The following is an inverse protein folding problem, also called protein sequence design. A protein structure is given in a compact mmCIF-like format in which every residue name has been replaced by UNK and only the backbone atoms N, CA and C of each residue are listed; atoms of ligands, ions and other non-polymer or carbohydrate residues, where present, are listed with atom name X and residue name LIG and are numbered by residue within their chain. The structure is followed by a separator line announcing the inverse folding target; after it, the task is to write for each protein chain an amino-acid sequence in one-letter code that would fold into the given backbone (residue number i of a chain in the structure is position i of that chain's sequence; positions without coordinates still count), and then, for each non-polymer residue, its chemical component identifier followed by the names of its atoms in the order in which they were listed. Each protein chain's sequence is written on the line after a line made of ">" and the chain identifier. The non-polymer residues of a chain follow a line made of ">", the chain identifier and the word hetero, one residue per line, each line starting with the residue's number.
data_IF_040410918308
#
_entry.id   IF_040410918308
#
_cell.length_a   1.000
_cell.length_b   1.000
_cell.length_c   1.000
_cell.angle_alpha   90.00
_cell.angle_beta   90.00
_cell.angle_gamma   90.00
#
_symmetry.space_group_name_H-M   'P 1'
#
loop_
_entity.id
_entity.type
_entity.pdbx_description
1 polymer ?
#
# COMPACT_ATOMS: atom_id res chain seq x y z
N UNK A 1 -43.60 68.07 -7.59
CA UNK A 1 -43.84 68.99 -6.73
C UNK A 1 -42.24 68.66 -6.14
N UNK A 2 -41.07 69.66 -6.52
CA UNK A 2 -40.78 70.67 -6.28
C UNK A 2 -40.83 71.37 -4.84
N UNK A 3 -39.76 71.30 -4.06
CA UNK A 3 -38.07 72.74 -4.32
C UNK A 3 -37.34 72.21 -3.53
N UNK A 4 -35.92 72.37 -3.99
CA UNK A 4 -35.11 73.52 -3.82
C UNK A 4 -34.64 74.08 -2.45
N UNK A 5 -33.89 74.91 -1.78
CA UNK A 5 -32.43 74.88 -2.62
C UNK A 5 -31.85 76.02 -1.64
N UNK A 6 -30.46 75.25 -0.81
CA UNK A 6 -29.55 76.85 -0.39
C UNK A 6 -27.91 76.08 -0.17
N UNK A 7 -26.91 76.28 -0.20
CA UNK A 7 -26.74 77.77 -0.91
C UNK A 7 -25.14 77.48 -1.01
N UNK A 8 -24.20 78.06 -1.69
CA UNK A 8 -23.04 78.00 -2.30
C UNK A 8 -21.94 78.89 -1.17
N UNK A 9 -20.78 78.51 -1.16
CA UNK A 9 -19.87 79.48 -0.72
C UNK A 9 -18.38 78.59 -1.21
N UNK A 10 -17.53 79.04 -1.85
CA UNK A 10 -15.48 79.15 -1.63
C UNK A 10 -14.96 80.09 -1.85
N UNK A 11 -13.62 80.30 -1.26
CA UNK A 11 -12.67 79.57 -0.70
C UNK A 11 -11.80 80.13 -0.23
N UNK A 12 -10.71 79.41 0.41
CA UNK A 12 -9.33 79.38 0.79
C UNK A 12 -9.01 80.64 1.85
N UNK A 13 -8.09 79.81 2.30
CA UNK A 13 -6.37 80.19 3.07
C UNK A 13 -5.68 78.88 4.02
N UNK A 14 -4.62 78.60 4.03
CA UNK A 14 -3.73 78.92 4.76
C UNK A 14 -2.86 77.28 4.65
N UNK A 15 -1.86 76.94 3.66
CA UNK A 15 -0.39 76.57 4.18
C UNK A 15 -0.20 75.29 4.81
N UNK A 16 0.89 74.98 4.71
CA UNK A 16 1.33 73.23 4.70
C UNK A 16 2.24 72.78 5.55
N UNK A 17 2.85 71.22 5.72
CA UNK A 17 3.25 70.17 6.30
C UNK A 17 2.84 69.01 6.86
N UNK A 18 3.25 67.96 7.25
CA UNK A 18 4.39 67.27 6.86
C UNK A 18 3.72 65.74 6.01
N UNK A 19 4.53 64.95 5.73
CA UNK A 19 3.75 63.58 5.04
C UNK A 19 3.92 62.43 6.02
N UNK A 20 3.17 62.13 6.60
CA UNK A 20 2.62 60.81 7.39
C UNK A 20 2.60 59.61 5.99
N UNK A 21 4.01 59.24 5.85
CA UNK A 21 3.43 58.13 4.93
C UNK A 21 2.84 56.61 5.57
N UNK A 22 1.28 56.61 4.70
CA UNK A 22 0.47 55.29 5.40
C UNK A 22 0.16 54.55 4.47
N UNK A 23 0.71 53.31 4.30
CA UNK A 23 0.22 52.50 4.00
C UNK A 23 -0.76 52.37 2.82
N UNK A 24 -0.61 52.26 1.10
CA UNK A 24 -1.29 52.05 -0.10
C UNK A 24 -1.56 50.89 -0.19
N UNK A 25 -3.02 50.41 0.12
CA UNK A 25 -3.34 48.80 -0.20
C UNK A 25 -3.98 48.98 -1.95
N UNK A 26 -2.85 48.28 -2.53
CA UNK A 26 -3.05 48.02 -3.96
C UNK A 26 -3.90 47.13 -4.12
N UNK A 27 -4.92 47.19 -4.67
CA UNK A 27 -6.57 45.84 -4.54
C UNK A 27 -6.00 44.75 -5.69
N UNK A 28 -6.74 43.88 -5.75
CA UNK A 28 -6.45 42.13 -6.13
C UNK A 28 -6.10 42.23 -7.65
N UNK A 29 -5.41 41.64 -8.13
CA UNK A 29 -4.91 40.99 -9.83
C UNK A 29 -4.89 39.62 -9.66
N UNK A 30 -6.25 38.69 -9.63
CA UNK A 30 -6.26 37.37 -9.38
C UNK A 30 -5.48 36.49 -10.73
N UNK A 31 -4.11 36.27 -10.94
CA UNK A 31 -3.11 36.26 -11.88
C UNK A 31 -2.51 34.87 -11.24
N UNK A 32 -2.91 34.01 -11.46
CA UNK A 32 -2.06 32.36 -11.16
C UNK A 32 -0.75 32.53 -10.41
N UNK A 33 -1.48 32.45 -9.40
CA UNK A 33 0.04 31.87 -8.59
C UNK A 33 0.38 30.40 -9.11
N UNK A 34 1.30 30.03 -10.11
CA UNK A 34 1.69 29.07 -10.55
C UNK A 34 2.97 28.95 -9.78
N UNK A 35 2.76 28.23 -8.70
CA UNK A 35 3.95 27.50 -7.82
C UNK A 35 5.33 27.45 -8.97
N UNK A 36 6.25 27.79 -8.92
CA UNK A 36 7.42 27.73 -9.75
C UNK A 36 8.31 26.63 -9.36
N UNK A 37 7.89 25.36 -10.31
CA UNK A 37 8.28 24.00 -10.04
C UNK A 37 9.68 23.87 -9.18
N UNK A 38 10.64 24.95 -9.96
CA UNK A 38 11.99 24.42 -8.90
C UNK A 38 11.73 25.09 -7.54
N UNK A 39 10.94 25.64 -7.18
CA UNK A 39 10.85 26.54 -5.68
C UNK A 39 9.98 25.06 -5.04
N UNK A 40 9.12 24.75 -5.58
CA UNK A 40 8.62 23.51 -5.30
C UNK A 40 9.39 22.41 -4.72
N UNK A 41 9.82 22.26 -5.89
CA UNK A 41 11.30 20.80 -5.46
C UNK A 41 12.29 21.15 -4.60
N UNK A 42 12.35 22.14 -4.60
CA UNK A 42 13.51 22.60 -3.24
C UNK A 42 13.12 22.91 -1.85
N UNK A 43 12.16 23.41 -1.79
CA UNK A 43 11.23 23.15 -0.86
C UNK A 43 10.70 21.69 0.16
N UNK A 44 10.38 20.87 -1.31
CA UNK A 44 10.73 19.14 -0.64
C UNK A 44 12.09 18.53 -0.44
N UNK A 45 12.91 18.80 -1.42
CA UNK A 45 14.16 18.65 -0.91
C UNK A 45 14.69 19.08 0.93
N UNK A 46 14.11 19.97 1.01
CA UNK A 46 14.71 21.04 2.10
C UNK A 46 14.08 20.30 3.50
N UNK A 47 12.29 20.25 3.06
CA UNK A 47 11.83 19.46 4.10
C UNK A 47 12.48 17.92 4.26
N UNK A 48 12.88 17.36 3.42
CA UNK A 48 13.25 15.83 3.03
C UNK A 48 14.52 16.07 3.97
N UNK A 49 15.42 16.76 4.09
CA UNK A 49 16.41 17.10 4.32
C UNK A 49 16.42 17.13 6.58
N UNK A 50 15.18 18.09 6.44
CA UNK A 50 15.12 18.41 7.68
C UNK A 50 14.52 17.36 8.80
N UNK A 51 13.54 16.16 7.91
CA UNK A 51 13.73 15.15 8.60
C UNK A 51 14.16 14.02 8.63
N UNK A 52 15.24 14.23 7.83
CA UNK A 52 16.15 12.78 7.82
C UNK A 52 17.39 13.44 9.18
N UNK A 53 18.05 14.80 9.13
CA UNK A 53 18.33 14.68 10.54
C UNK A 53 17.61 14.88 11.86
N UNK A 54 16.63 15.19 11.13
CA UNK A 54 15.69 14.81 12.93
C UNK A 54 15.98 13.33 13.29
N UNK A 55 15.38 12.67 12.56
CA UNK A 55 15.62 10.78 12.48
C UNK A 55 17.01 10.41 12.94
N UNK A 56 18.03 11.22 12.04
CA UNK A 56 19.42 10.62 12.71
C UNK A 56 19.91 10.82 14.12
N UNK A 57 19.13 11.85 14.47
CA UNK A 57 18.94 11.75 16.04
C UNK A 57 18.25 11.01 16.83
N UNK A 58 17.18 10.68 16.76
CA UNK A 58 16.58 9.75 17.56
C UNK A 58 17.02 8.14 17.00
N UNK A 59 17.51 8.03 15.87
CA UNK A 59 17.56 6.41 16.02
C UNK A 59 19.14 5.95 16.47
N UNK A 60 19.07 4.86 16.89
CA UNK A 60 20.38 4.15 17.31
C UNK A 60 21.49 4.21 16.13
N UNK A 61 22.99 4.82 15.70
CA UNK A 61 23.95 4.62 14.82
C UNK A 61 23.10 5.20 13.72
N UNK A 62 22.16 6.22 14.02
CA UNK A 62 21.73 7.20 12.67
C UNK A 62 22.33 8.03 12.21
N UNK A 63 23.89 8.80 12.71
CA UNK A 63 24.20 9.08 12.31
C UNK A 63 25.13 8.74 10.90
N UNK A 64 25.16 7.35 11.33
CA UNK A 64 26.14 6.94 9.99
C UNK A 64 25.83 6.32 8.83
N UNK A 65 24.66 5.72 9.21
CA UNK A 65 23.39 5.10 8.17
C UNK A 65 22.56 6.10 7.67
N UNK A 66 22.10 6.90 8.03
CA UNK A 66 20.51 7.91 7.54
C UNK A 66 21.43 9.47 7.46
N UNK A 67 22.23 9.69 8.68
CA UNK A 67 22.46 11.57 8.25
C UNK A 67 23.21 11.66 6.65
N UNK A 68 24.18 11.07 6.45
CA UNK A 68 24.75 11.25 4.65
C UNK A 68 23.59 10.88 4.05
N UNK A 69 22.37 10.46 4.26
CA UNK A 69 21.40 10.39 2.87
C UNK A 69 20.88 11.74 2.83
N UNK A 70 20.73 12.79 4.28
CA UNK A 70 20.63 14.16 3.50
C UNK A 70 21.03 14.88 2.56
N UNK A 71 22.32 14.84 2.30
CA UNK A 71 22.89 15.01 1.11
C UNK A 71 22.57 15.06 0.01
N UNK A 72 21.84 14.19 -0.32
CA UNK A 72 21.67 13.74 -1.71
C UNK A 72 20.96 14.56 -2.61
N UNK A 73 20.15 14.93 -3.52
CA UNK A 73 19.79 15.09 -4.52
C UNK A 73 18.22 14.62 -3.74
N UNK A 74 17.81 13.69 -3.82
CA UNK A 74 16.68 13.02 -3.52
C UNK A 74 16.66 12.45 -2.20
N UNK A 75 16.92 13.35 -1.16
CA UNK A 75 17.11 12.18 0.00
C UNK A 75 15.58 11.09 0.39
N UNK A 76 14.50 11.90 0.22
CA UNK A 76 13.37 10.71 0.64
C UNK A 76 13.46 9.38 -0.01
N UNK A 77 13.65 9.38 -1.70
CA UNK A 77 14.07 8.49 -2.14
C UNK A 77 15.71 7.81 -1.95
N UNK A 78 16.64 8.15 -1.30
CA UNK A 78 17.49 7.79 -1.01
C UNK A 78 17.09 6.98 0.47
N UNK A 79 16.65 7.50 1.13
CA UNK A 79 16.37 6.86 2.60
C UNK A 79 15.29 5.39 2.26
N UNK A 80 14.44 6.07 1.51
CA UNK A 80 13.67 4.58 1.01
C UNK A 80 14.62 3.53 0.70
N UNK A 81 15.18 4.04 -0.06
CA UNK A 81 16.25 2.58 -1.24
C UNK A 81 17.09 2.39 -0.14
N UNK A 82 17.71 2.96 1.06
CA UNK A 82 18.94 2.35 2.15
C UNK A 82 18.43 1.21 2.66
N UNK A 83 19.37 0.12 2.44
CA UNK A 83 18.85 -1.54 3.00
C UNK A 83 19.39 -1.01 4.63
N UNK A 84 20.58 -0.47 4.94
CA UNK A 84 21.61 -0.13 6.58
C UNK A 84 20.67 0.95 6.77
N UNK A 85 20.13 2.04 6.27
CA UNK A 85 18.91 2.98 6.81
C UNK A 85 17.79 1.91 7.25
N UNK A 86 17.26 1.51 6.77
CA UNK A 86 15.82 0.51 6.86
C UNK A 86 16.02 0.05 7.85
N UNK A 87 17.18 -0.81 7.51
CA UNK A 87 17.24 -2.07 8.98
C UNK A 87 17.73 -1.06 10.52
N UNK A 88 18.34 -0.34 10.78
CA UNK A 88 18.41 0.77 11.97
C UNK A 88 17.16 1.37 12.07
N UNK A 89 16.55 1.91 11.23
CA UNK A 89 14.95 2.14 11.98
C UNK A 89 14.07 0.78 12.32
N UNK A 90 14.16 -0.36 11.31
CA UNK A 90 13.38 -1.48 11.74
C UNK A 90 13.58 -2.16 12.55
N UNK A 91 15.19 -1.81 13.17
CA UNK A 91 15.43 -2.65 14.47
C UNK A 91 15.14 -2.05 16.11
N UNK A 92 14.97 -0.12 15.72
CA UNK A 92 14.12 0.50 16.70
C UNK A 92 12.40 0.17 16.91
N UNK A 93 11.92 -0.14 16.01
CA UNK A 93 10.56 -0.08 16.16
C UNK A 93 10.80 -1.77 16.87
N UNK A 94 11.58 -2.89 16.33
CA UNK A 94 11.45 -4.31 17.35
C UNK A 94 11.94 -4.29 18.64
N UNK A 95 12.78 -2.97 19.23
CA UNK A 95 12.41 -2.95 20.54
C UNK A 95 11.22 -2.98 21.30
N UNK A 96 10.83 -3.72 22.78
CA UNK A 96 9.71 -3.87 23.50
C UNK A 96 9.40 -2.67 23.96
N UNK A 97 10.22 -1.35 23.92
CA UNK A 97 9.87 -0.01 24.85
C UNK A 97 8.93 0.47 23.47
N UNK A 98 8.97 0.62 21.74
CA UNK A 98 8.70 0.84 20.71
C UNK A 98 7.32 0.80 21.13
N UNK A 99 6.54 1.75 20.25
CA UNK A 99 5.32 1.99 20.13
C UNK A 99 4.55 2.88 21.26
N UNK A 100 5.31 3.19 22.51
CA UNK A 100 4.42 4.26 23.21
C UNK A 100 4.28 5.36 22.89
N UNK A 101 3.37 6.31 23.79
CA UNK A 101 3.14 7.40 23.28
C UNK A 101 4.11 8.49 23.27
N UNK A 102 5.00 8.55 23.74
CA UNK A 102 6.38 9.05 24.02
C UNK A 102 7.48 8.87 23.05
N UNK A 103 7.00 7.34 22.11
CA UNK A 103 8.07 7.61 21.24
C UNK A 103 8.35 7.99 19.99
N UNK A 104 9.49 8.98 20.33
CA UNK A 104 9.86 9.94 19.00
C UNK A 104 9.79 9.31 17.92
N UNK A 105 10.19 8.24 17.59
CA UNK A 105 10.37 7.17 16.32
C UNK A 105 9.00 7.29 15.86
N UNK A 106 7.71 7.19 16.43
CA UNK A 106 6.36 6.81 16.05
C UNK A 106 5.86 8.54 15.93
N UNK A 107 6.20 9.49 16.55
CA UNK A 107 5.80 10.61 16.21
C UNK A 107 6.18 11.18 14.97
N UNK A 108 8.15 10.93 14.78
CA UNK A 108 8.32 11.51 13.48
C UNK A 108 8.13 10.69 12.38
N UNK A 109 7.60 8.95 12.22
CA UNK A 109 6.47 8.55 11.47
C UNK A 109 5.69 9.48 11.19
N UNK A 110 4.88 9.31 12.54
CA UNK A 110 3.05 10.69 12.09
C UNK A 110 2.97 11.78 11.58
N UNK A 111 4.06 12.36 11.86
CA UNK A 111 4.24 14.12 11.53
C UNK A 111 4.81 13.52 9.86
N UNK A 112 6.08 12.72 9.48
CA UNK A 112 6.50 12.96 8.74
C UNK A 112 4.90 12.55 7.17
N UNK A 113 4.11 11.56 7.63
CA UNK A 113 3.56 11.10 6.86
C UNK A 113 2.52 12.22 6.54
N UNK A 114 1.86 13.30 8.00
CA UNK A 114 1.58 14.53 7.60
C UNK A 114 2.03 15.72 6.69
N UNK A 115 3.34 15.51 6.32
CA UNK A 115 3.86 16.24 5.33
C UNK A 115 3.50 16.06 3.60
N UNK A 116 3.56 17.41 3.09
CA UNK A 116 2.96 17.29 1.83
C UNK A 116 4.00 16.34 0.53
N UNK A 117 5.00 15.91 1.04
CA UNK A 117 5.94 15.33 -0.02
C UNK A 117 5.51 14.01 0.29
N UNK A 118 5.23 13.60 -1.57
CA UNK A 118 4.91 12.42 -1.85
C UNK A 118 5.92 10.97 -1.47
N UNK A 119 7.47 11.58 -1.58
CA UNK A 119 8.11 10.87 -1.34
C UNK A 119 8.49 10.21 0.01
N UNK A 120 8.61 11.18 1.03
CA UNK A 120 8.34 11.31 2.51
C UNK A 120 7.29 10.29 2.63
N UNK A 121 6.23 10.14 2.21
CA UNK A 121 5.07 9.66 2.86
C UNK A 121 5.29 8.22 2.08
N UNK A 122 5.72 8.09 1.22
CA UNK A 122 6.16 6.47 0.81
C UNK A 122 7.10 5.36 1.56
N UNK A 123 8.44 6.42 2.38
CA UNK A 123 9.28 5.85 3.17
C UNK A 123 8.30 5.83 4.75
N UNK A 124 7.18 6.21 5.11
CA UNK A 124 6.53 5.99 6.05
C UNK A 124 5.30 4.78 5.54
N UNK A 125 4.76 4.75 4.51
CA UNK A 125 4.11 3.95 3.98
C UNK A 125 5.17 2.19 3.60
N UNK A 126 6.51 2.35 3.41
CA UNK A 126 7.49 1.08 3.93
C UNK A 126 7.58 0.56 5.22
N UNK A 127 7.24 0.94 6.21
CA UNK A 127 7.31 0.56 7.34
C UNK A 127 5.56 0.11 8.12
N UNK A 128 4.65 0.45 7.09
CA UNK A 128 3.45 0.31 7.37
C UNK A 128 3.27 -1.41 7.88
N UNK A 129 3.65 -2.73 6.69
CA UNK A 129 3.42 -3.77 7.57
C UNK A 129 4.33 -4.37 8.65
N UNK A 130 5.29 -3.51 8.98
CA UNK A 130 6.25 -3.72 10.23
C UNK A 130 5.35 -3.07 11.52
N UNK A 131 4.97 -2.09 11.63
CA UNK A 131 4.11 -1.42 12.44
C UNK A 131 3.02 -2.00 12.84
N UNK A 132 2.31 -2.56 11.25
CA UNK A 132 0.87 -3.53 11.69
C UNK A 132 1.32 -4.63 12.40
N UNK A 133 2.54 -5.33 12.10
CA UNK A 133 3.12 -6.38 12.73
C UNK A 133 3.54 -6.39 14.08
N UNK A 134 4.06 -5.45 14.72
CA UNK A 134 4.15 -5.30 15.91
C UNK A 134 3.48 -4.98 16.70
N UNK A 135 2.24 -3.71 16.31
CA UNK A 135 1.40 -3.33 17.10
C UNK A 135 0.08 -4.56 17.04
N UNK A 136 -0.44 -5.44 16.19
CA UNK A 136 -1.08 -6.96 15.99
C UNK A 136 -0.35 -7.89 17.23
N UNK A 137 0.72 -8.34 16.93
CA UNK A 137 1.31 -9.03 17.94
C UNK A 137 1.49 -8.75 19.50
N UNK A 138 1.62 -6.86 19.69
CA UNK A 138 1.42 -6.31 20.93
C UNK A 138 0.55 -6.53 21.59
N UNK A 139 -0.42 -6.23 21.20
CA UNK A 139 -1.73 -5.83 21.53
C UNK A 139 -2.58 -7.28 22.00
N UNK A 140 -2.12 -8.35 21.38
CA UNK A 140 -2.21 -9.96 21.51
C UNK A 140 -1.36 -10.32 23.24
N UNK A 141 -0.25 -10.37 22.73
CA UNK A 141 0.58 -10.49 24.27
C UNK A 141 0.47 -9.22 25.61
N UNK A 142 -0.23 -9.17 25.59
CA UNK A 142 -0.32 -7.58 26.71
C UNK A 142 -0.62 -8.12 27.77
N UNK A 143 -0.65 -9.23 28.57
CA UNK A 143 -0.46 -9.25 30.00
C UNK A 143 0.04 -8.50 30.79
N UNK A 144 1.17 -7.86 30.35
CA UNK A 144 2.08 -6.81 30.88
C UNK A 144 2.58 -5.28 30.34
N UNK A 145 2.45 -5.31 28.86
CA UNK A 145 3.21 -4.56 28.27
C UNK A 145 2.62 -2.32 28.17
N UNK A 146 3.64 -1.95 27.91
CA UNK A 146 3.63 -0.62 28.17
C UNK A 146 1.97 0.07 26.84
N UNK A 147 1.94 0.90 26.66
CA UNK A 147 0.66 1.85 26.28
C UNK A 147 1.23 1.80 24.71
N UNK A 148 0.26 1.21 23.40
CA UNK A 148 0.54 0.83 22.17
C UNK A 148 0.36 2.05 21.39
N UNK A 149 -0.07 3.17 21.92
CA UNK A 149 -0.73 4.82 21.88
C UNK A 149 0.29 4.98 20.22
N UNK A 150 1.50 5.07 20.43
CA UNK A 150 2.48 5.57 18.91
C UNK A 150 2.14 4.74 18.48
N UNK A 151 2.05 3.52 17.91
CA UNK A 151 1.59 2.93 16.80
C UNK A 151 0.03 3.34 16.45
N UNK A 152 -0.72 3.43 17.13
CA UNK A 152 -2.31 3.49 17.37
C UNK A 152 -2.56 5.01 16.60
N UNK A 153 -1.51 5.86 16.72
CA UNK A 153 -1.41 7.31 16.42
C UNK A 153 -1.12 7.21 15.12
N UNK A 154 -0.28 6.21 14.56
CA UNK A 154 0.39 6.14 13.42
C UNK A 154 -0.59 5.63 12.64
N UNK A 155 -1.15 4.57 12.75
CA UNK A 155 -2.29 3.79 11.94
C UNK A 155 -3.16 4.67 11.76
N UNK A 156 -3.83 5.36 12.85
CA UNK A 156 -4.94 6.54 12.97
C UNK A 156 -4.79 6.97 11.56
N UNK A 157 -3.68 7.95 11.78
CA UNK A 157 -3.44 9.12 11.16
C UNK A 157 -3.53 8.20 9.69
N UNK A 158 -2.95 7.21 9.05
CA UNK A 158 -3.03 6.87 7.36
C UNK A 158 -4.50 6.37 7.80
N UNK A 159 -5.40 6.01 8.75
CA UNK A 159 -6.72 5.86 8.11
C UNK A 159 -7.51 6.98 8.33
N UNK A 160 -7.31 8.09 8.68
CA UNK A 160 -8.22 9.20 8.89
C UNK A 160 -7.70 10.09 7.20
N UNK A 161 -6.21 9.78 6.87
CA UNK A 161 -5.94 10.37 5.72
C UNK A 161 -6.49 9.82 4.22
N UNK A 162 -7.14 8.63 4.47
CA UNK A 162 -7.98 7.73 3.52
C UNK A 162 -9.11 8.25 3.71
N UNK A 163 -9.71 8.51 4.99
CA UNK A 163 -11.35 8.81 5.27
C UNK A 163 -11.37 9.81 4.47
N UNK A 164 -10.34 10.95 5.04
CA UNK A 164 -10.97 12.12 4.31
C UNK A 164 -10.61 12.40 2.90
N UNK A 165 -9.60 11.36 2.57
CA UNK A 165 -9.87 11.59 0.77
C UNK A 165 -11.24 10.55 -0.03
N UNK A 166 -11.82 9.83 0.77
CA UNK A 166 -12.97 9.31 0.37
C UNK A 166 -14.09 10.25 0.28
N UNK A 167 -14.12 11.07 1.59
CA UNK A 167 -15.06 12.22 1.54
C UNK A 167 -16.57 11.27 1.82
N UNK A 168 -16.50 10.57 2.90
CA UNK A 168 -17.61 9.34 3.18
C UNK A 168 -18.58 8.94 2.05
N UNK A 169 -17.64 8.76 0.72
CA UNK A 169 -18.15 7.95 -0.43
C UNK A 169 -17.28 6.55 -0.51
N UNK A 170 -17.91 5.35 -0.85
CA UNK A 170 -17.32 3.83 -1.08
C UNK A 170 -16.42 4.28 -2.38
N UNK A 171 -16.04 3.42 -2.02
CA UNK A 171 -15.09 3.13 -3.49
C UNK A 171 -15.73 2.63 -4.28
N UNK A 172 -15.82 2.80 -5.57
CA UNK A 172 -16.74 1.77 -6.60
C UNK A 172 -15.49 1.31 -7.96
N UNK A 173 -16.14 -0.23 -8.48
CA UNK A 173 -15.59 -0.44 -9.31
C UNK A 173 -16.37 -0.85 -10.39
N UNK A 174 -16.19 -0.24 -11.83
CA UNK A 174 -17.06 -0.55 -13.09
C UNK A 174 -16.65 -2.07 -13.47
N UNK A 175 -17.96 -2.76 -13.20
CA UNK A 175 -17.59 -4.45 -13.98
C UNK A 175 -17.77 -4.62 -15.27
N UNK A 176 -16.43 -4.67 -15.98
CA UNK A 176 -16.99 -5.12 -17.34
C UNK A 176 -17.50 -6.11 -17.73
N UNK A 177 -18.40 -6.19 -18.78
CA UNK A 177 -19.23 -6.96 -18.92
C UNK A 177 -18.76 -6.98 -21.02
N UNK A 178 -18.89 -8.44 -21.66
CA UNK A 178 -18.53 -8.92 -22.33
C UNK A 178 -19.75 -8.53 -23.68
N UNK A 179 -20.65 -8.19 -23.43
CA UNK A 179 -21.92 -7.61 -23.83
C UNK A 179 -21.99 -6.70 -24.70
N UNK A 180 -20.88 -5.89 -23.92
CA UNK A 180 -20.59 -4.32 -25.01
C UNK A 180 -19.15 -3.95 -25.42
N UNK A 181 -19.23 -3.77 -26.29
CA UNK A 181 -18.02 -3.10 -26.83
C UNK A 181 -16.78 -2.62 -25.53
N UNK A 182 -15.11 -2.63 -25.75
CA UNK A 182 -14.09 -2.42 -25.09
C UNK A 182 -13.17 -2.40 -25.86
N UNK A 183 -12.08 -1.93 -24.88
CA UNK A 183 -10.78 -1.05 -25.85
C UNK A 183 -10.18 -2.81 -26.12
N UNK A 184 -10.42 -3.43 -25.43
CA UNK A 184 -9.87 -4.97 -26.05
C UNK A 184 -10.93 -5.73 -26.70
N UNK A 185 -12.04 -5.75 -26.71
CA UNK A 185 -12.97 -7.00 -27.38
C UNK A 185 -14.03 -5.63 -27.82
N UNK A 186 -14.61 -6.30 -29.14
CA UNK A 186 -16.42 -6.04 -30.00
C UNK A 186 -16.87 -7.30 -29.92
N UNK A 187 -18.02 -7.18 -29.45
CA UNK A 187 -18.90 -7.89 -29.10
C UNK A 187 -19.37 -8.74 -30.58
N UNK A 188 -19.55 -9.50 -31.02
CA UNK A 188 -20.32 -9.87 -32.32
C UNK A 188 -21.85 -9.19 -32.45
N UNK A 189 -21.64 -8.54 -33.61
CA UNK A 189 -22.65 -8.36 -34.10
C UNK A 189 -23.88 -9.27 -33.61
N UNK A 190 -25.15 -9.46 -32.72
CA UNK A 190 -26.58 -10.28 -33.06
C UNK A 190 -27.20 -9.49 -34.22
N UNK A 191 -27.93 -10.59 -35.38
CA UNK A 191 -28.37 -10.52 -36.32
C UNK A 191 -30.26 -10.12 -35.92
N UNK A 192 -29.96 -9.48 -34.56
CA UNK A 192 -31.03 -8.36 -33.97
C UNK A 192 -29.94 -7.12 -34.75
N UNK A 193 -31.24 -6.57 -35.81
CA UNK A 193 -31.33 -5.29 -36.30
C UNK A 193 -31.35 -4.13 -35.65
N UNK A 194 -31.06 -3.97 -33.92
CA UNK A 194 -31.38 -2.78 -33.79
C UNK A 194 -29.34 -2.53 -33.15
N UNK A 195 -29.30 -1.39 -33.23
CA UNK A 195 -27.75 -0.80 -32.15
C UNK A 195 -27.78 -0.86 -31.10
N UNK A 196 -27.40 -0.95 -29.99
CA UNK A 196 -27.90 -1.34 -28.88
C UNK A 196 -27.93 0.38 -28.15
N UNK A 197 -29.25 0.73 -28.26
CA UNK A 197 -29.31 2.35 -27.86
C UNK A 197 -29.01 3.12 -26.82
N UNK A 198 -27.85 3.29 -26.96
CA UNK A 198 -26.77 3.96 -26.08
C UNK A 198 -27.13 4.25 -24.83
N UNK A 199 -28.19 4.40 -24.72
CA UNK A 199 -29.68 4.54 -22.58
C UNK A 199 -29.54 3.07 -22.87
N UNK A 200 -29.31 2.32 -23.18
CA UNK A 200 -29.08 0.57 -22.54
C UNK A 200 -28.10 0.50 -21.81
N UNK A 201 -27.18 0.94 -22.19
CA UNK A 201 -25.41 0.85 -21.58
C UNK A 201 -25.83 1.44 -19.83
N UNK A 202 -25.84 0.23 -18.73
CA UNK A 202 -25.94 0.52 -17.53
C UNK A 202 -24.93 -0.41 -17.38
N UNK A 203 -23.23 0.39 -16.76
CA UNK A 203 -22.29 -0.48 -16.38
C UNK A 203 -22.56 -1.24 -14.75
N UNK A 204 -22.32 -2.68 -14.80
CA UNK A 204 -22.66 -2.86 -13.35
C UNK A 204 -21.59 -2.26 -12.21
N UNK A 205 -22.08 -1.88 -11.61
CA UNK A 205 -21.31 -1.50 -10.23
C UNK A 205 -21.09 -2.17 -9.24
N UNK A 206 -19.92 -2.07 -9.26
CA UNK A 206 -19.57 -2.85 -7.61
C UNK A 206 -18.83 -2.17 -6.56
N UNK A 207 -19.27 -2.64 -5.60
CA UNK A 207 -18.45 -1.93 -4.42
C UNK A 207 -17.03 -2.28 -3.96
N UNK A 208 -15.87 -2.11 -4.07
CA UNK A 208 -14.65 -2.45 -3.99
C UNK A 208 -14.47 -2.50 -2.10
N UNK A 209 -15.02 -1.06 -1.76
CA UNK A 209 -15.07 -0.66 -0.20
C UNK A 209 -15.85 -0.18 0.28
N UNK A 210 -16.32 0.09 1.47
CA UNK A 210 -17.64 0.88 2.09
C UNK A 210 -17.07 2.13 2.51
N UNK A 211 -18.13 2.84 2.45
CA UNK A 211 -17.69 4.36 3.13
C UNK A 211 -16.85 3.97 4.46
N UNK A 212 -15.91 5.07 4.49
CA UNK A 212 -14.87 5.33 5.74
C UNK A 212 -15.25 6.45 6.61
N UNK A 213 -15.64 6.16 7.77
CA UNK A 213 -16.09 7.32 9.53
C UNK A 213 -14.63 7.71 9.28
N UNK A 214 -14.18 8.89 9.73
CA UNK A 214 -13.32 9.38 10.67
C UNK A 214 -13.12 8.88 12.22
N UNK A 215 -11.81 8.22 13.01
CA UNK A 215 -12.03 7.70 14.02
C UNK A 215 -11.10 8.05 15.01
N UNK A 216 -11.85 8.64 16.11
CA UNK A 216 -10.79 9.54 17.45
C UNK A 216 -9.44 8.82 18.06
N UNK A 217 -9.56 7.34 17.76
CA UNK A 217 -8.91 6.03 18.76
C UNK A 217 -9.36 4.96 17.76
N UNK A 218 -7.92 3.93 18.56
CA UNK A 218 -8.55 2.46 18.00
C UNK A 218 -9.22 1.61 18.57
N UNK A 219 -10.35 1.44 18.62
CA UNK A 219 -10.94 0.54 19.42
C UNK A 219 -10.90 -0.81 19.09
N UNK A 220 -10.83 -1.75 19.90
CA UNK A 220 -10.49 -3.15 19.36
C UNK A 220 -11.69 -3.84 18.38
N UNK A 221 -12.88 -3.04 18.17
CA UNK A 221 -13.69 -3.61 17.67
C UNK A 221 -13.45 -3.05 16.13
N UNK A 222 -13.04 -1.40 15.77
CA UNK A 222 -12.48 -0.97 14.42
C UNK A 222 -10.96 -1.46 14.25
N UNK A 223 -9.96 -2.05 14.98
CA UNK A 223 -8.67 -2.32 14.69
C UNK A 223 -8.59 -3.02 13.48
N UNK A 224 -8.97 -3.61 13.40
CA UNK A 224 -8.97 -4.92 12.27
C UNK A 224 -9.13 -3.86 11.05
N UNK A 225 -10.31 -2.95 11.00
CA UNK A 225 -10.42 -2.30 9.61
C UNK A 225 -9.32 -1.08 9.50
N UNK A 226 -8.68 -0.67 10.59
CA UNK A 226 -7.75 0.30 10.71
C UNK A 226 -6.53 0.25 10.16
N UNK A 227 -5.92 -1.23 11.21
CA UNK A 227 -4.93 -1.72 10.63
C UNK A 227 -4.84 -1.96 9.07
N UNK A 228 -6.13 -2.92 8.27
CA UNK A 228 -6.90 -3.05 7.31
C UNK A 228 -6.42 -2.17 5.60
N UNK A 229 -7.12 -0.59 6.27
CA UNK A 229 -7.21 0.18 5.78
C UNK A 229 -5.55 1.03 5.57
N UNK A 230 -4.61 0.43 6.52
CA UNK A 230 -3.10 1.20 6.50
C UNK A 230 -2.57 0.22 5.71
N UNK A 231 -2.82 -1.01 5.58
CA UNK A 231 -2.01 -2.05 4.86
C UNK A 231 -2.95 -1.78 3.62
N UNK A 232 -4.09 -1.08 3.08
CA UNK A 232 -4.39 -0.91 1.37
C UNK A 232 -3.58 -0.08 1.42
N UNK A 233 -3.11 1.09 2.04
CA UNK A 233 -2.38 2.45 1.64
C UNK A 233 -1.25 1.89 1.62
N UNK A 234 -0.81 0.79 1.66
CA UNK A 234 0.78 0.33 1.69
C UNK A 234 0.51 -0.47 0.15
N UNK A 235 -0.32 -1.21 0.06
CA UNK A 235 -0.75 -1.76 -1.49
C UNK A 235 -1.40 -0.83 -2.23
N UNK A 236 -1.68 0.33 -2.33
CA UNK A 236 -1.55 1.19 -3.48
C UNK A 236 -0.42 1.73 -3.93
N UNK A 237 0.79 1.52 -3.66
CA UNK A 237 1.54 1.81 -3.76
C UNK A 237 2.92 0.74 -3.93
N UNK A 238 2.72 -0.28 -3.26
CA UNK A 238 3.33 -1.78 -3.41
C UNK A 238 4.47 -2.01 -4.53
N UNK A 239 4.50 -1.54 -5.51
CA UNK A 239 5.56 -1.62 -6.87
C UNK A 239 6.51 -0.61 -6.23
N UNK A 240 6.35 0.69 -5.91
CA UNK A 240 7.34 1.00 -5.46
C UNK A 240 8.41 0.43 -4.05
N UNK A 241 7.32 -0.39 -3.18
CA UNK A 241 7.96 -0.28 -1.82
C UNK A 241 9.14 -1.33 -2.12
N UNK A 242 9.92 -1.31 -0.67
CA UNK A 242 11.29 -2.04 -0.89
C UNK A 242 11.03 -3.34 -0.64
N UNK A 243 11.84 -4.36 -0.57
CA UNK A 243 11.99 -5.90 -0.64
C UNK A 243 11.63 -6.07 0.79
N UNK A 244 12.30 -5.38 1.82
CA UNK A 244 12.02 -5.90 3.38
C UNK A 244 10.93 -5.44 3.75
N UNK A 245 10.05 -4.81 3.29
CA UNK A 245 8.68 -4.27 3.89
C UNK A 245 7.81 -5.35 3.33
N UNK A 246 8.41 -6.23 2.20
CA UNK A 246 6.89 -7.10 1.77
C UNK A 246 7.89 -8.45 2.50
N UNK A 247 8.80 -9.08 2.64
CA UNK A 247 9.15 -9.46 3.49
C UNK A 247 9.06 -9.56 5.27
N UNK A 248 8.71 -8.52 5.16
CA UNK A 248 8.25 -7.90 7.18
C UNK A 248 6.10 -8.45 6.64
N UNK A 249 5.96 -8.40 5.70
CA UNK A 249 4.29 -8.63 5.56
C UNK A 249 4.20 -10.13 5.81
N UNK A 250 5.18 -10.66 5.17
CA UNK A 250 5.15 -11.89 4.86
C UNK A 250 5.42 -13.01 6.10
N UNK A 251 6.44 -12.63 6.46
CA UNK A 251 6.45 -13.02 8.01
C UNK A 251 5.73 -12.66 9.11
N UNK A 252 4.80 -11.13 9.37
CA UNK A 252 3.75 -11.39 10.30
C UNK A 252 2.47 -11.77 9.74
N UNK A 253 2.41 -11.61 8.16
CA UNK A 253 1.09 -12.50 7.95
C UNK A 253 1.40 -14.47 8.30
N UNK A 254 2.78 -15.05 8.21
CA UNK A 254 2.98 -16.36 8.82
C UNK A 254 2.56 -16.38 9.91
N UNK A 255 2.78 -15.58 11.00
CA UNK A 255 2.88 -15.38 12.08
C UNK A 255 1.48 -15.30 12.59
N UNK A 256 0.43 -14.22 11.79
CA UNK A 256 -0.76 -14.16 12.24
C UNK A 256 -1.84 -15.42 12.34
N UNK A 257 -1.18 -16.36 11.24
CA UNK A 257 -2.08 -17.54 10.87
C UNK A 257 -1.91 -18.48 11.99
N UNK A 258 -1.20 -18.46 12.75
CA UNK A 258 -1.05 -19.45 13.85
C UNK A 258 0.08 -20.28 13.70
N UNK A 259 0.21 -21.42 15.11
CA UNK A 259 1.08 -22.38 14.47
C UNK A 259 1.17 -23.00 13.42
N UNK A 260 2.15 -23.86 12.75
CA UNK A 260 2.03 -24.63 11.56
C UNK A 260 1.67 -25.81 11.35
N UNK A 261 0.20 -25.92 11.48
CA UNK A 261 -0.85 -27.52 11.19
C UNK A 261 -0.41 -27.73 9.74
N UNK A 262 -0.60 -29.11 9.62
CA UNK A 262 -0.02 -29.84 8.60
C UNK A 262 -1.07 -29.45 7.29
N UNK A 263 -1.77 -29.50 7.85
CA UNK A 263 -3.16 -29.10 6.38
C UNK A 263 -2.74 -27.96 5.30
N UNK A 264 -1.65 -27.04 5.96
CA UNK A 264 -0.66 -25.95 4.94
C UNK A 264 -0.45 -27.24 3.92
N UNK A 265 0.15 -28.03 3.66
CA UNK A 265 0.83 -29.31 3.10
C UNK A 265 0.13 -30.37 1.77
N UNK A 266 -1.42 -30.00 2.47
CA UNK A 266 -2.22 -30.93 1.61
C UNK A 266 -2.68 -31.10 0.41
N UNK A 267 -2.32 -29.26 -0.06
CA UNK A 267 -2.63 -29.33 -1.50
C UNK A 267 -0.96 -29.83 -2.27
N UNK A 268 -0.35 -30.39 -1.46
CA UNK A 268 0.96 -30.57 -2.55
C UNK A 268 0.93 -32.52 -2.79
N UNK A 269 -0.13 -33.07 -1.83
CA UNK A 269 -0.54 -34.62 -2.29
C UNK A 269 -1.32 -34.60 -3.36
N UNK A 270 -2.02 -33.68 -3.61
CA UNK A 270 -3.37 -33.66 -5.28
C UNK A 270 -2.32 -33.74 -6.74
N UNK A 271 -1.30 -34.14 -7.08
CA UNK A 271 -0.21 -34.65 -8.12
C UNK A 271 -0.58 -35.59 -9.01
N UNK A 272 -1.14 -36.64 -8.39
CA UNK A 272 -1.56 -37.74 -9.00
C UNK A 272 -3.08 -37.20 -9.15
N UNK A 273 -3.19 -37.28 -10.76
CA UNK A 273 -4.79 -37.56 -11.43
C UNK A 273 -5.30 -36.50 -11.37
N UNK A 274 -6.43 -36.34 -12.34
CA UNK A 274 -7.28 -35.68 -12.62
C UNK A 274 -8.40 -36.10 -12.02
N UNK A 275 -9.04 -35.80 -10.64
CA UNK A 275 -10.42 -35.97 -10.28
C UNK A 275 -11.29 -35.23 -9.55
N UNK A 276 -12.10 -34.05 -10.49
CA UNK A 276 -12.67 -33.25 -10.19
C UNK A 276 -13.75 -33.76 -8.97
N UNK A 277 -14.09 -33.06 -7.10
CA UNK A 277 -15.40 -33.51 -7.08
C UNK A 277 -16.24 -35.04 -6.57
N UNK A 278 -15.36 -35.80 -5.65
CA UNK A 278 -16.01 -36.06 -4.37
C UNK A 278 -15.42 -36.47 -3.19
N UNK A 279 -14.38 -36.45 -2.85
CA UNK A 279 -13.94 -36.96 -1.91
C UNK A 279 -13.36 -35.89 -0.58
N UNK A 280 -13.51 -34.56 -0.90
CA UNK A 280 -12.86 -33.35 -0.39
C UNK A 280 -13.63 -33.13 0.99
N UNK A 281 -14.79 -33.96 1.36
CA UNK A 281 -15.84 -33.60 2.95
C UNK A 281 -14.82 -35.08 3.72
N UNK A 282 -14.29 -35.94 3.54
CA UNK A 282 -14.07 -36.90 4.09
C UNK A 282 -12.59 -36.82 4.69
N UNK A 283 -11.70 -35.99 4.42
CA UNK A 283 -9.96 -35.50 4.79
C UNK A 283 -9.63 -34.60 5.65
N UNK A 284 -11.14 -33.98 5.97
CA UNK A 284 -10.81 -33.08 6.92
C UNK A 284 -10.56 -33.60 8.15
N UNK A 285 -9.92 -34.70 8.52
CA UNK A 285 -9.90 -35.09 9.97
C UNK A 285 -8.54 -33.89 10.62
N UNK A 286 -9.31 -33.14 11.34
CA UNK A 286 -8.65 -32.18 12.15
C UNK A 286 -7.30 -33.14 12.89
N UNK A 287 -5.91 -32.60 12.16
CA UNK A 287 -4.88 -33.21 12.78
C UNK A 287 -4.63 -32.77 14.18
N UNK A 288 -5.54 -33.61 15.06
CA UNK A 288 -4.70 -33.26 16.62
C UNK A 288 -3.44 -33.77 16.77
N UNK A 289 -1.88 -33.29 16.27
CA UNK A 289 -1.05 -33.66 16.37
C UNK A 289 -0.45 -32.11 17.17
N UNK A 290 0.07 -31.95 17.97
CA UNK A 290 0.40 -30.96 18.94
C UNK A 290 1.45 -30.31 18.28
N UNK A 291 1.50 -29.07 17.59
CA UNK A 291 2.22 -28.03 17.01
C UNK A 291 3.24 -27.67 17.32
N UNK A 292 4.54 -27.89 17.52
CA UNK A 292 5.48 -27.38 17.95
C UNK A 292 5.36 -26.11 18.77
N UNK A 293 6.38 -25.59 20.08
CA UNK A 293 6.51 -24.22 20.38
C UNK A 293 7.21 -23.18 19.83
N UNK A 294 6.76 -22.58 18.81
CA UNK A 294 7.06 -21.50 18.07
C UNK A 294 5.94 -20.50 18.58
N UNK A 295 6.43 -19.24 19.18
CA UNK A 295 5.55 -18.30 20.01
C UNK A 295 5.01 -17.57 19.07
N UNK A 296 4.09 -18.03 17.75
CA UNK A 296 3.18 -16.62 17.11
C UNK A 296 1.75 -16.41 17.82
N UNK A 297 1.52 -15.52 18.46
CA UNK A 297 0.49 -15.31 19.07
C UNK A 297 -0.91 -15.34 17.88
N UNK A 298 -1.62 -16.38 17.93
CA UNK A 298 -2.88 -16.33 17.52
C UNK A 298 -3.79 -14.99 17.37
N UNK A 299 -3.28 -13.84 15.90
CA UNK A 299 -4.41 -12.96 16.52
C UNK A 299 -6.03 -12.71 16.11
N UNK A 300 -6.85 -12.09 16.38
CA UNK A 300 -8.18 -12.21 15.59
C UNK A 300 -7.96 -11.95 14.28
N UNK A 301 -8.29 -12.24 13.02
CA UNK A 301 -8.00 -12.26 11.75
C UNK A 301 -9.24 -12.36 10.67
N UNK A 302 -10.55 -11.40 11.32
CA UNK A 302 -11.41 -11.03 10.18
C UNK A 302 -10.79 -10.85 8.96
N UNK A 303 -12.22 -10.98 7.94
CA UNK A 303 -12.35 -10.75 6.63
C UNK A 303 -11.51 -9.19 5.89
N UNK A 304 -11.57 -8.03 6.39
CA UNK A 304 -11.46 -7.22 6.19
C UNK A 304 -9.94 -6.86 6.81
N UNK A 305 -9.39 -6.89 7.44
CA UNK A 305 -8.01 -7.59 7.81
C UNK A 305 -7.02 -8.05 6.80
N UNK A 306 -7.92 -9.26 6.25
CA UNK A 306 -7.44 -10.58 5.42
C UNK A 306 -7.70 -10.28 4.39
N UNK A 307 -8.12 -9.37 3.53
CA UNK A 307 -8.21 -8.73 1.99
C UNK A 307 -7.04 -8.21 1.60
N UNK A 308 -6.65 -6.96 2.02
CA UNK A 308 -5.29 -6.58 2.30
C UNK A 308 -4.29 -6.90 1.96
N UNK A 309 -3.85 -7.65 2.87
CA UNK A 309 -2.98 -9.23 3.26
C UNK A 309 -2.87 -10.15 1.84
N UNK A 310 -3.76 -10.43 1.65
CA UNK A 310 -3.95 -11.29 0.29
C UNK A 310 -3.78 -11.12 -0.65
N UNK A 311 -4.08 -9.53 -1.17
CA UNK A 311 -3.64 -8.67 -2.23
C UNK A 311 -2.04 -8.29 -2.44
N UNK A 312 -2.04 -7.93 -1.17
CA UNK A 312 -0.15 -7.98 -0.77
C UNK A 312 0.32 -9.16 -1.21
N UNK A 313 0.23 -10.13 -0.36
CA UNK A 313 0.52 -11.20 -1.01
C UNK A 313 0.99 -12.15 -2.31
N UNK A 314 -0.33 -11.74 -2.80
CA UNK A 314 -1.08 -11.63 -4.15
C UNK A 314 0.29 -11.20 -5.09
N UNK A 315 0.81 -10.06 -4.99
CA UNK A 315 1.27 -9.15 -5.60
C UNK A 315 2.83 -10.07 -5.14
N UNK A 316 3.23 -10.09 -4.10
CA UNK A 316 4.88 -10.79 -3.43
C UNK A 316 4.85 -12.01 -4.30
N UNK A 317 3.83 -12.91 -4.83
CA UNK A 317 3.43 -14.04 -5.12
C UNK A 317 4.20 -13.75 -6.67
N UNK A 318 3.68 -12.70 -7.19
CA UNK A 318 3.18 -13.15 -8.62
C UNK A 318 3.71 -12.22 -9.67
N UNK A 319 4.15 -10.99 -9.11
CA UNK A 319 4.45 -10.10 -9.98
C UNK A 319 6.12 -10.26 -10.40
N UNK A 320 6.38 -9.77 -11.50
CA UNK A 320 7.45 -10.11 -12.27
C UNK A 320 8.43 -9.53 -11.69
N UNK A 321 9.03 -8.39 -10.97
CA UNK A 321 9.98 -7.90 -11.23
C UNK A 321 10.14 -8.46 -9.26
N UNK A 322 10.03 -8.99 -8.33
CA UNK A 322 9.61 -9.50 -7.00
C UNK A 322 10.82 -10.57 -7.28
N UNK A 323 11.97 -10.59 -6.49
CA UNK A 323 12.78 -11.49 -6.00
C UNK A 323 12.54 -12.65 -5.55
N UNK A 324 13.27 -13.98 -5.43
CA UNK A 324 12.72 -15.35 -5.67
C UNK A 324 12.52 -15.33 -3.78
N UNK A 325 13.50 -14.29 -3.31
CA UNK A 325 13.07 -14.60 -1.97
C UNK A 325 11.81 -14.14 -1.43
N UNK A 326 11.24 -12.63 -1.80
CA UNK A 326 9.58 -12.43 -1.91
C UNK A 326 8.62 -13.48 -2.28
N UNK A 327 8.90 -14.40 -3.04
CA UNK A 327 8.12 -15.24 -3.41
C UNK A 327 8.49 -16.52 -2.76
N UNK A 328 9.42 -17.06 -2.40
CA UNK A 328 9.13 -18.21 -1.52
C UNK A 328 8.90 -17.70 -0.30
N UNK A 329 9.10 -16.49 0.88
CA UNK A 329 8.52 -15.84 2.15
C UNK A 329 6.69 -16.05 1.57
N UNK A 330 6.45 -14.98 -0.07
CA UNK A 330 5.15 -15.22 0.48
C UNK A 330 4.03 -16.53 0.02
N UNK A 331 4.69 -17.58 -0.63
CA UNK A 331 4.44 -18.54 -0.81
C UNK A 331 4.26 -19.71 0.41
N UNK A 332 5.40 -19.22 1.54
CA UNK A 332 4.79 -19.70 2.55
C UNK A 332 4.27 -19.64 3.48
N UNK A 333 4.13 -17.91 3.21
CA UNK A 333 2.70 -17.04 3.92
C UNK A 333 1.22 -17.38 3.31
N UNK A 334 1.19 -17.24 2.23
CA UNK A 334 -0.08 -17.98 1.59
C UNK A 334 -0.75 -19.53 2.22
N UNK A 335 0.07 -20.54 2.07
CA UNK A 335 -0.03 -21.61 2.87
C UNK A 335 -0.06 -21.77 4.58
N UNK A 336 0.29 -20.75 5.04
CA UNK A 336 -0.27 -20.65 6.45
C UNK A 336 -1.71 -19.94 6.37
N UNK A 337 -1.64 -19.06 5.87
CA UNK A 337 -3.09 -18.07 5.58
C UNK A 337 -4.29 -19.20 5.44
N UNK A 338 -3.89 -20.44 4.11
CA UNK A 338 -5.02 -21.14 3.70
C UNK A 338 -5.20 -22.25 4.58
N UNK A 339 -4.40 -22.46 5.86
CA UNK A 339 -4.68 -23.41 6.89
C UNK A 339 -5.17 -22.68 8.03
N UNK A 340 -4.76 -21.80 7.80
CA UNK A 340 -6.32 -20.63 8.85
C UNK A 340 -7.31 -20.69 8.28
N UNK A 341 -7.41 -20.11 7.06
CA UNK A 341 -8.72 -19.89 6.44
C UNK A 341 -9.26 -20.88 6.53
N UNK A 342 -9.25 -22.40 6.66
CA UNK A 342 -9.45 -23.76 6.59
C UNK A 342 -10.24 -23.93 8.66
N UNK A 343 -9.14 -23.55 9.10
CA UNK A 343 -9.64 -23.32 10.78
C UNK A 343 -10.28 -22.49 11.21
N UNK A 344 -10.68 -21.15 10.53
CA UNK A 344 -11.83 -19.90 10.86
C UNK A 344 -12.85 -20.20 9.92
N UNK A 345 -13.24 -21.36 9.13
CA UNK A 345 -13.81 -21.58 8.41
C UNK A 345 -14.48 -20.59 7.41
N UNK A 346 -13.44 -19.35 6.86
CA UNK A 346 -13.91 -18.38 6.23
C UNK A 346 -13.55 -18.57 4.33
N UNK A 347 -15.12 -18.87 3.76
CA UNK A 347 -15.04 -19.51 2.66
C UNK A 347 -14.07 -18.58 1.29
N UNK A 348 -14.77 -17.45 1.44
CA UNK A 348 -13.99 -16.10 0.95
C UNK A 348 -12.15 -16.62 0.83
N UNK A 349 -12.08 -16.76 1.89
CA UNK A 349 -11.03 -17.31 2.33
C UNK A 349 -9.78 -18.20 1.73
N UNK A 350 -10.46 -19.20 1.79
CA UNK A 350 -10.28 -20.76 1.66
C UNK A 350 -9.85 -20.43 0.21
N UNK A 351 -11.11 -19.95 -0.75
CA UNK A 351 -11.44 -19.78 -2.35
C UNK A 351 -9.85 -18.79 -2.87
N UNK A 352 -9.79 -18.04 -1.79
CA UNK A 352 -8.50 -16.85 -2.48
C UNK A 352 -7.09 -17.33 -2.25
N UNK A 353 -6.79 -18.12 -1.29
CA UNK A 353 -5.82 -18.75 -0.80
C UNK A 353 -5.59 -19.98 -1.62
N UNK A 354 -6.62 -20.89 -1.72
CA UNK A 354 -6.36 -22.19 -2.72
C UNK A 354 -6.14 -21.58 -3.99
N UNK A 355 -6.51 -20.60 -4.90
CA UNK A 355 -6.03 -20.17 -6.12
C UNK A 355 -5.02 -19.08 -6.18
N UNK A 356 -4.21 -18.45 -5.58
CA UNK A 356 -2.64 -18.37 -5.33
C UNK A 356 -1.94 -19.29 -5.12
N UNK A 357 -2.11 -20.50 -4.22
CA UNK A 357 -1.14 -22.00 -4.30
C UNK A 357 -1.17 -22.38 -5.94
N UNK A 358 -2.36 -22.38 -6.13
CA UNK A 358 -2.51 -23.47 -7.74
C UNK A 358 -1.71 -22.11 -8.60
N UNK A 359 -1.77 -20.65 -8.36
CA UNK A 359 -0.98 -20.11 -9.48
C UNK A 359 0.28 -20.04 -9.02
N UNK A 360 0.47 -19.93 -8.04
CA UNK A 360 1.80 -20.49 -7.62
C UNK A 360 2.62 -21.37 -8.46
N UNK A 361 1.74 -22.53 -8.36
CA UNK A 361 2.49 -24.05 -8.30
C UNK A 361 2.71 -23.91 -9.90
N UNK A 362 1.58 -23.65 -10.73
CA UNK A 362 1.22 -23.59 -12.18
C UNK A 362 2.98 -22.39 -12.91
N UNK A 363 2.92 -21.16 -11.77
CA UNK A 363 3.91 -20.95 -12.50
C UNK A 363 5.45 -20.95 -12.16
N UNK A 364 5.77 -21.89 -11.15
CA UNK A 364 6.92 -22.77 -10.85
C UNK A 364 7.28 -23.68 -11.85
N UNK A 365 6.38 -24.61 -11.82
CA UNK A 365 6.36 -25.89 -13.09
C UNK A 365 6.36 -24.98 -14.14
N UNK A 366 6.02 -23.56 -14.62
CA UNK A 366 6.34 -22.89 -16.13
C UNK A 366 7.76 -22.65 -15.79
N UNK A 367 8.33 -22.06 -14.90
CA UNK A 367 9.57 -21.44 -15.16
C UNK A 367 10.64 -23.32 -14.97
N UNK A 368 10.14 -24.28 -14.67
CA UNK A 368 11.04 -25.20 -14.33
C UNK A 368 10.84 -25.70 -15.39
N UNK A 369 10.21 -25.73 -16.85
CA UNK A 369 10.04 -26.39 -18.10
C UNK A 369 10.91 -25.48 -18.88
N UNK A 370 10.72 -24.33 -18.75
CA UNK A 370 11.65 -22.72 -19.52
C UNK A 370 13.17 -23.38 -19.32
N UNK A 371 13.60 -23.57 -17.95
CA UNK A 371 14.94 -23.80 -17.21
C UNK A 371 15.22 -25.10 -17.98
N UNK A 372 14.35 -26.43 -18.09
CA UNK A 372 14.47 -27.59 -18.42
C UNK A 372 15.41 -27.37 -20.21
N UNK A 373 14.52 -26.49 -21.09
CA UNK A 373 14.26 -26.51 -22.26
C UNK A 373 15.81 -25.37 -22.95
N UNK A 374 16.23 -24.94 -21.60
CA UNK A 374 17.46 -23.79 -21.84
C UNK A 374 18.50 -24.80 -21.66
N UNK A 375 18.87 -25.98 -20.74
CA UNK A 375 20.05 -26.95 -20.29
C UNK A 375 19.74 -28.17 -21.29
N UNK A 376 18.78 -28.11 -21.92
CA UNK A 376 18.65 -29.49 -23.31
C UNK A 376 19.41 -28.99 -24.21
N UNK A 377 19.67 -27.96 -24.69
CA UNK A 377 20.11 -27.64 -25.76
C UNK A 377 21.05 -26.88 -25.97
N UNK A 378 22.49 -27.84 -25.75
CA UNK A 378 23.59 -27.90 -26.20
C UNK A 378 24.14 -28.10 -27.87
N UNK A 379 23.35 -27.66 -28.85
CA UNK A 379 24.02 -28.04 -29.95
C UNK A 379 23.20 -27.07 -30.86
N UNK A 380 23.71 -26.04 -30.68
CA UNK A 380 23.39 -24.83 -32.23
C UNK A 380 23.91 -23.95 -32.60
N UNK A 381 24.73 -24.41 -33.73
CA UNK A 381 25.83 -23.35 -34.39
C UNK A 381 25.15 -22.00 -35.21
N UNK A 382 25.87 -20.88 -34.08
CA UNK A 382 25.43 -19.55 -34.69
C UNK A 382 24.96 -19.56 -36.27
N UNK A 383 24.06 -19.18 -36.91
CA UNK A 383 23.98 -19.19 -38.62
C UNK A 383 23.92 -17.45 -37.79
N UNK A 384 24.74 -16.70 -38.57
CA UNK A 384 24.71 -15.24 -38.88
C UNK A 384 23.69 -15.18 -39.32
N UNK A 385 21.90 -14.11 -38.94
CA UNK A 385 21.03 -13.46 -39.72
C UNK A 385 21.67 -12.70 -40.59
N UNK A 386 21.51 -13.02 -41.99
CA UNK A 386 21.77 -11.58 -42.80
C UNK A 386 21.04 -10.89 -42.36
N UNK A 387 20.89 -9.06 -42.76
CA UNK A 387 20.13 -8.43 -42.94
C UNK A 387 19.32 -8.44 -43.89
N UNK A 388 18.21 -8.47 -43.84
CA UNK A 388 16.89 -8.10 -45.18
C UNK A 388 17.05 -6.67 -45.19
N UNK A 389 17.90 -6.12 -46.18
CA UNK A 389 17.71 -5.18 -47.10
C UNK A 389 16.08 -4.96 -47.43
N UNK A 390 15.08 -3.88 -46.69
CA UNK A 390 14.02 -3.47 -47.47
C UNK A 390 14.34 -2.79 -48.54
N UNK A 391 13.91 -2.83 -49.96
CA UNK A 391 13.59 -2.48 -50.53
C UNK A 391 12.54 -0.98 -50.60
N UNK A 392 12.38 -0.35 -50.75
CA UNK A 392 11.93 0.99 -51.32
C UNK A 392 11.27 0.76 -52.39
N UNK A 393 10.53 1.01 -53.01
CA UNK A 393 9.63 1.27 -53.82
C UNK A 393 8.34 1.27 -54.19
N UNK A 394 7.50 2.59 -54.56
CA UNK A 394 7.98 3.47 -55.04
C UNK A 394 6.29 4.22 -55.21
#
# INVERSE_FOLDING_TARGET
>A
MESQINGVASPSSADPSPPTTLTTTNPQNPINRATNPMQSWWEAVSRARSRIHSLSSIVPFGDDAIAPLADSDCPARSLLGNPSATSAISSAFRLPSSGSGDDALCQWIYETYLSTDADLRLVVLSFVPLISGLYLSRVVSAAASPSLAGFESVLLALYNAEARSRSGKPVLVSVPDLSYPSLYHSPPSSKSSRPPSMNEWKPSIGVLSPPLEPQIGVKSTKRACVVAVALDCFYKKISLMPVTSKLDLCEFASVWAGQNCPCRTDLDEDDDEVGFVSEEMGKLRVCEEKCGSGSGSRIPFPWELMQPVLRILGHCLLAPLNPQEVRDAASAAVRCMYARALHDLMPQAILATRSLIQLDRRARSASAIVLANVSSNPNTPSKQRKPDVLLASK
#
